data_IF_964590790128
#
_entry.id   IF_964590790128
#
_cell.length_a   1.000
_cell.length_b   1.000
_cell.length_c   1.000
_cell.angle_alpha   90.00
_cell.angle_beta   90.00
_cell.angle_gamma   90.00
#
_symmetry.space_group_name_H-M   'P 1'
#
loop_
_entity.id
_entity.type
_entity.pdbx_description
1 polymer ?
#
# COMPACT_ATOMS: atom_id res chain seq x y z
N UNK A 1 -22.66 9.92 43.58
CA UNK A 1 -22.76 11.05 42.15
C UNK A 1 -21.07 11.28 41.76
N UNK A 2 -20.50 11.15 42.47
CA UNK A 2 -18.97 11.35 41.98
C UNK A 2 -18.16 10.22 41.00
N UNK A 3 -18.65 8.71 41.69
CA UNK A 3 -17.65 7.92 40.80
C UNK A 3 -18.20 7.46 39.19
N UNK A 4 -19.49 7.61 38.89
CA UNK A 4 -20.33 7.67 38.02
C UNK A 4 -19.55 8.37 36.92
N UNK A 5 -19.75 9.93 37.42
CA UNK A 5 -18.88 11.25 36.20
C UNK A 5 -17.54 10.71 36.32
N UNK A 6 -16.62 10.23 37.21
CA UNK A 6 -14.82 9.70 37.02
C UNK A 6 -15.22 8.50 35.77
N UNK A 7 -16.18 7.34 35.99
CA UNK A 7 -16.25 6.54 34.66
C UNK A 7 -16.38 7.11 33.42
N UNK A 8 -17.67 7.81 33.22
CA UNK A 8 -17.91 8.36 32.39
C UNK A 8 -17.03 9.05 31.74
N UNK A 9 -15.76 9.78 32.38
CA UNK A 9 -14.69 11.06 31.77
C UNK A 9 -13.96 9.69 31.48
N UNK A 10 -13.75 8.96 32.02
CA UNK A 10 -12.81 7.70 31.87
C UNK A 10 -12.78 7.15 30.25
N UNK A 11 -13.96 6.80 30.24
CA UNK A 11 -14.48 6.02 28.81
C UNK A 11 -14.27 7.19 27.82
N UNK A 12 -14.86 8.20 28.04
CA UNK A 12 -14.62 9.42 26.95
C UNK A 12 -13.20 9.27 26.30
N UNK A 13 -12.26 9.43 27.53
CA UNK A 13 -10.73 9.62 27.47
C UNK A 13 -10.50 8.50 26.35
N UNK A 14 -10.52 6.99 27.13
CA UNK A 14 -10.31 6.05 26.21
C UNK A 14 -10.71 5.77 24.93
N UNK A 15 -12.41 6.70 24.55
CA UNK A 15 -12.78 6.58 23.22
C UNK A 15 -11.95 7.74 22.36
N UNK A 16 -11.26 8.73 22.91
CA UNK A 16 -10.38 9.97 22.14
C UNK A 16 -9.17 9.46 21.77
N UNK A 17 -8.31 8.57 23.26
CA UNK A 17 -6.80 7.99 22.79
C UNK A 17 -7.12 7.19 21.42
N UNK A 18 -8.02 6.26 21.61
CA UNK A 18 -8.23 4.83 20.72
C UNK A 18 -8.41 5.41 18.97
N UNK A 19 -9.44 6.81 18.87
CA UNK A 19 -9.80 7.88 17.79
C UNK A 19 -8.29 8.37 17.47
N UNK A 20 -7.41 9.15 18.15
CA UNK A 20 -6.43 9.26 17.68
C UNK A 20 -5.44 8.62 17.21
N UNK A 21 -4.95 7.30 17.88
CA UNK A 21 -4.16 6.38 17.73
C UNK A 21 -4.86 5.52 15.95
N UNK A 22 -5.91 5.74 15.83
CA UNK A 22 -6.51 4.93 14.64
C UNK A 22 -6.47 6.34 13.41
N UNK A 23 -5.98 7.68 13.99
CA UNK A 23 -6.07 8.70 13.24
C UNK A 23 -4.52 8.84 12.83
N UNK A 24 -3.35 8.79 13.44
CA UNK A 24 -2.16 8.63 13.51
C UNK A 24 -1.62 7.10 12.64
N UNK A 25 -2.03 6.08 13.10
CA UNK A 25 -1.64 4.86 12.00
C UNK A 25 -2.35 4.92 10.35
N UNK A 26 -3.21 5.63 10.55
CA UNK A 26 -4.14 6.46 8.94
C UNK A 26 -2.39 7.04 8.37
N UNK A 27 -2.24 7.98 8.95
CA UNK A 27 -1.59 9.30 8.57
C UNK A 27 -0.08 8.35 8.49
N UNK A 28 0.42 7.67 9.24
CA UNK A 28 2.07 7.16 8.79
C UNK A 28 1.52 6.04 7.71
N UNK A 29 0.35 5.42 7.96
CA UNK A 29 -0.29 4.56 6.48
C UNK A 29 0.14 5.08 5.12
N UNK A 30 -0.71 6.64 5.07
CA UNK A 30 -0.24 6.84 3.92
C UNK A 30 0.75 8.07 3.80
N UNK A 31 1.69 8.35 4.47
CA UNK A 31 2.70 9.22 4.33
C UNK A 31 4.04 8.04 4.47
N UNK A 32 4.17 6.63 4.44
CA UNK A 32 4.65 5.90 3.93
C UNK A 32 4.55 5.25 2.36
N UNK A 33 3.41 5.13 2.25
CA UNK A 33 2.75 5.00 1.08
C UNK A 33 3.68 6.01 0.41
N UNK A 34 3.30 7.41 0.49
CA UNK A 34 3.60 8.64 -0.53
C UNK A 34 5.53 8.30 -0.58
N UNK A 35 6.37 7.79 0.40
CA UNK A 35 7.61 8.08 0.63
C UNK A 35 8.32 6.75 -0.35
N UNK A 36 7.14 5.47 -0.51
CA UNK A 36 7.16 4.21 -0.92
C UNK A 36 7.62 4.46 -2.65
N UNK A 37 6.08 4.68 -2.87
CA UNK A 37 5.82 5.72 -4.00
C UNK A 37 7.17 6.21 -4.71
N UNK A 38 7.31 7.23 -4.04
CA UNK A 38 8.56 8.16 -4.84
C UNK A 38 10.09 7.14 -4.78
N UNK A 39 10.19 6.21 -4.09
CA UNK A 39 11.23 5.00 -4.76
C UNK A 39 11.36 4.56 -5.03
N UNK A 40 9.64 3.91 -5.63
CA UNK A 40 9.46 2.68 -6.58
C UNK A 40 9.52 3.43 -8.15
N UNK A 41 9.24 4.65 -7.76
CA UNK A 41 8.50 5.16 -9.48
C UNK A 41 9.75 6.32 -9.96
N UNK A 42 10.78 6.18 -8.95
CA UNK A 42 12.49 7.33 -8.92
C UNK A 42 12.03 8.55 -9.99
N UNK A 43 10.76 9.13 -8.91
CA UNK A 43 10.47 10.82 -9.58
C UNK A 43 11.11 11.77 -9.01
N UNK A 44 12.56 12.18 -10.17
CA UNK A 44 13.05 13.25 -10.28
C UNK A 44 12.21 14.31 -10.69
N UNK A 45 11.79 15.19 -9.92
CA UNK A 45 11.05 16.50 -9.38
C UNK A 45 10.37 17.04 -10.91
N UNK A 46 10.62 16.19 -11.82
CA UNK A 46 9.45 16.76 -12.89
C UNK A 46 8.96 15.63 -14.32
N UNK A 47 7.35 15.67 -13.83
CA UNK A 47 6.57 15.26 -15.05
C UNK A 47 5.94 14.16 -15.00
N UNK A 48 5.48 13.49 -13.94
CA UNK A 48 4.71 12.31 -13.45
C UNK A 48 3.23 13.07 -12.98
N UNK A 49 2.09 13.28 -14.46
CA UNK A 49 0.89 13.49 -13.68
C UNK A 49 -0.06 12.45 -13.16
N UNK A 50 0.47 11.45 -13.40
CA UNK A 50 0.15 9.90 -12.77
C UNK A 50 -0.33 10.03 -11.49
N UNK A 51 -1.29 9.44 -11.18
CA UNK A 51 -1.73 8.97 -10.06
C UNK A 51 -1.00 8.25 -9.58
N UNK A 52 -1.25 7.96 -7.96
CA UNK A 52 -0.34 6.85 -7.74
C UNK A 52 -0.65 5.51 -7.82
N UNK A 53 -2.22 5.26 -7.98
CA UNK A 53 -2.65 3.93 -8.32
C UNK A 53 -2.37 3.73 -9.82
N UNK A 54 -2.56 4.57 -10.54
CA UNK A 54 -2.24 4.32 -12.07
C UNK A 54 -0.63 3.47 -12.08
N UNK A 55 -0.01 4.08 -11.54
CA UNK A 55 1.51 3.64 -11.61
C UNK A 55 1.77 1.70 -11.36
N UNK A 56 1.02 1.95 -10.03
CA UNK A 56 0.98 0.61 -9.63
C UNK A 56 0.67 -0.41 -10.59
N UNK A 57 -0.47 -0.16 -11.24
CA UNK A 57 -1.42 -0.82 -12.40
C UNK A 57 -0.21 -1.03 -13.15
N UNK A 58 0.13 0.06 -13.77
CA UNK A 58 0.99 0.25 -14.63
C UNK A 58 2.51 -0.64 -14.64
N UNK A 59 3.13 -0.83 -13.52
CA UNK A 59 4.04 -1.87 -13.20
C UNK A 59 3.35 -3.59 -12.85
N UNK A 60 2.20 -3.44 -12.30
CA UNK A 60 2.06 -4.87 -12.15
C UNK A 60 1.28 -5.51 -13.62
N UNK A 61 0.95 -4.49 -14.81
CA UNK A 61 0.55 -5.21 -15.72
C UNK A 61 1.54 -4.87 -16.96
N UNK A 62 2.79 -4.62 -16.17
CA UNK A 62 4.28 -4.54 -16.83
C UNK A 62 5.04 -6.34 -16.41
N UNK A 63 4.22 -6.66 -15.18
CA UNK A 63 4.97 -7.97 -15.28
C UNK A 63 4.24 -8.82 -15.58
N UNK A 64 2.48 -8.87 -15.61
CA UNK A 64 1.38 -9.98 -15.93
C UNK A 64 1.47 -9.62 -17.07
N UNK A 65 2.61 -10.65 -17.87
CA UNK A 65 2.93 -10.94 -19.11
C UNK A 65 1.74 -11.48 -20.01
N UNK A 66 1.47 -13.09 -19.16
CA UNK A 66 0.57 -13.91 -19.65
C UNK A 66 -1.21 -13.40 -19.47
N UNK A 67 -0.90 -12.57 -18.80
CA UNK A 67 -2.54 -11.80 -18.60
C UNK A 67 -3.64 -12.61 -17.85
N UNK A 68 -2.78 -13.18 -17.10
CA UNK A 68 -3.80 -13.76 -15.89
C UNK A 68 -3.89 -13.32 -14.74
N UNK A 69 -4.19 -12.40 -14.09
CA UNK A 69 -4.09 -11.09 -13.79
C UNK A 69 -3.81 -11.77 -12.24
N UNK A 70 -2.57 -12.35 -12.31
CA UNK A 70 -1.85 -13.04 -11.22
C UNK A 70 0.10 -11.69 -11.21
N UNK A 71 0.61 -11.82 -10.07
CA UNK A 71 2.33 -12.21 -10.35
C UNK A 71 2.32 -13.12 -9.26
N UNK A 72 3.92 -13.51 -9.58
CA UNK A 72 4.30 -14.63 -8.57
C UNK A 72 5.81 -13.02 -7.64
N UNK A 73 5.80 -13.30 -6.32
CA UNK A 73 7.08 -12.93 -6.10
C UNK A 73 8.63 -12.76 -6.88
N UNK A 74 8.39 -14.09 -7.71
CA UNK A 74 9.68 -14.47 -8.98
C UNK A 74 9.65 -13.61 -10.30
N UNK A 75 8.14 -13.12 -10.74
CA UNK A 75 8.38 -12.06 -11.85
C UNK A 75 8.77 -10.71 -11.43
N UNK A 76 7.76 -10.54 -9.98
CA UNK A 76 7.83 -9.03 -9.24
C UNK A 76 9.66 -9.16 -9.28
N UNK A 77 10.53 -9.79 -8.87
CA UNK A 77 11.75 -9.92 -8.39
C UNK A 77 12.58 -9.42 -10.02
N UNK A 78 12.60 -10.35 -10.80
CA UNK A 78 12.68 -10.37 -12.25
C UNK A 78 12.85 -8.98 -12.79
N UNK A 79 11.19 -7.99 -12.76
CA UNK A 79 11.20 -6.92 -13.34
C UNK A 79 11.88 -5.99 -12.87
N UNK A 80 12.14 -5.97 -11.55
CA UNK A 80 12.69 -4.99 -10.59
C UNK A 80 14.68 -5.11 -11.02
N UNK A 81 15.30 -6.27 -11.15
CA UNK A 81 16.21 -6.69 -11.45
C UNK A 81 16.94 -6.26 -12.57
N UNK A 82 16.00 -6.58 -13.72
CA UNK A 82 15.85 -6.17 -15.16
C UNK A 82 15.89 -4.23 -15.74
N UNK A 83 15.24 -3.80 -14.10
CA UNK A 83 14.91 -2.16 -14.22
C UNK A 83 16.12 -1.52 -13.34
N UNK A 84 17.13 -2.22 -13.08
CA UNK A 84 18.42 -1.46 -11.84
C UNK A 84 17.74 -1.05 -10.80
N UNK A 85 16.89 -1.76 -10.08
CA UNK A 85 16.14 -1.38 -8.78
C UNK A 85 16.97 -1.82 -7.80
N UNK A 86 16.45 -1.56 -6.47
CA UNK A 86 17.17 -1.90 -5.21
C UNK A 86 16.16 -3.19 -4.60
N UNK A 87 16.87 -4.48 -4.16
CA UNK A 87 16.27 -5.66 -3.75
C UNK A 87 15.07 -5.14 -2.71
N UNK A 88 15.40 -4.06 -2.04
CA UNK A 88 14.69 -3.26 -0.75
C UNK A 88 13.38 -2.95 -1.30
N UNK A 89 13.22 -2.58 -2.93
CA UNK A 89 11.76 -2.31 -3.21
C UNK A 89 11.03 -3.34 -2.88
N UNK A 90 11.61 -4.78 -3.35
CA UNK A 90 11.05 -6.34 -3.74
C UNK A 90 10.23 -5.87 -2.20
N UNK A 91 10.67 -6.04 -1.06
CA UNK A 91 10.71 -6.74 0.17
C UNK A 91 9.82 -5.53 0.95
N UNK A 92 9.39 -4.58 0.28
CA UNK A 92 8.67 -3.34 0.78
C UNK A 92 7.45 -3.31 -0.05
N UNK A 93 7.37 -3.38 -1.60
CA UNK A 93 6.27 -3.99 -2.41
C UNK A 93 5.58 -5.41 -1.62
N UNK A 94 6.27 -6.06 -1.50
CA UNK A 94 5.58 -7.42 -0.87
C UNK A 94 5.14 -7.29 0.34
N UNK A 95 5.39 -6.23 1.25
CA UNK A 95 5.03 -5.85 2.75
C UNK A 95 3.42 -5.09 2.41
N UNK A 96 3.87 -4.13 1.31
CA UNK A 96 2.69 -3.22 1.00
C UNK A 96 1.24 -4.06 0.92
N UNK A 97 1.48 -4.98 -0.44
CA UNK A 97 0.03 -6.41 -0.60
C UNK A 97 0.43 -7.46 0.01
N UNK A 98 1.24 -7.81 1.17
CA UNK A 98 1.37 -8.82 1.78
C UNK A 98 1.11 -10.17 1.25
N UNK A 99 1.89 -9.93 -0.13
CA UNK A 99 2.67 -11.51 -0.67
C UNK A 99 3.29 -12.45 0.11
N UNK A 100 3.68 -12.46 0.85
CA UNK A 100 4.39 -12.93 2.06
C UNK A 100 3.31 -14.26 2.38
N UNK A 101 1.81 -14.02 2.86
CA UNK A 101 0.63 -15.50 2.66
C UNK A 101 0.98 -16.53 1.83
N UNK A 102 0.63 -16.16 -0.33
CA UNK A 102 0.27 -16.61 -1.09
C UNK A 102 1.63 -16.86 -2.05
N UNK A 103 2.65 -16.22 -1.91
CA UNK A 103 3.77 -15.72 -2.90
C UNK A 103 3.02 -15.46 -3.96
N UNK A 104 2.25 -14.82 -3.89
CA UNK A 104 0.97 -14.36 -5.21
C UNK A 104 0.36 -12.93 -5.14
N UNK A 105 0.33 -11.91 -5.86
CA UNK A 105 -0.28 -10.89 -5.98
C UNK A 105 -1.91 -11.24 -6.79
N UNK A 106 -2.69 -10.87 -6.85
CA UNK A 106 -3.99 -10.75 -8.13
C UNK A 106 -3.96 -8.96 -8.32
N UNK A 107 -4.89 -9.13 -9.71
CA UNK A 107 -5.13 -8.10 -9.58
C UNK A 107 -6.37 -7.67 -8.82
N UNK A 108 -6.94 -8.41 -8.16
CA UNK A 108 -8.25 -7.92 -7.07
C UNK A 108 -7.31 -7.61 -6.04
N UNK A 109 -6.32 -7.63 -5.47
CA UNK A 109 -5.58 -7.69 -3.88
C UNK A 109 -5.28 -6.26 -4.31
N UNK A 110 -4.72 -5.73 -5.39
CA UNK A 110 -4.29 -4.62 -5.96
C UNK A 110 -5.52 -3.86 -5.63
N UNK A 111 -6.67 -3.69 -6.18
CA UNK A 111 -8.20 -2.82 -6.67
C UNK A 111 -8.21 -2.72 -4.86
N UNK A 112 -8.28 -4.01 -3.94
CA UNK A 112 -9.04 -4.03 -2.78
C UNK A 112 -7.96 -2.75 -2.19
N UNK A 113 -6.79 -2.86 -1.85
CA UNK A 113 -5.42 -2.08 -1.28
C UNK A 113 -5.89 -0.56 -1.79
N UNK A 114 -5.82 -0.48 -3.28
CA UNK A 114 -5.52 0.88 -3.90
C UNK A 114 -7.59 1.20 -3.50
N UNK A 115 -7.89 0.77 -3.26
CA UNK A 115 -9.75 1.18 -3.38
C UNK A 115 -10.51 1.78 -4.57
N UNK A 116 -9.77 1.05 -5.94
CA UNK A 116 -10.46 0.74 -7.14
C UNK A 116 -11.87 -0.12 -7.17
N UNK A 117 -12.27 0.30 -7.98
CA UNK A 117 -13.08 -0.91 -8.60
C UNK A 117 -12.84 -1.50 -9.73
N UNK A 118 -12.67 -3.04 -9.60
CA UNK A 118 -11.55 -3.82 -10.65
C UNK A 118 -12.18 -3.53 -12.09
N UNK A 119 -13.67 -3.23 -12.33
CA UNK A 119 -14.02 -3.02 -13.39
C UNK A 119 -14.01 -1.30 -14.09
N UNK A 120 -13.10 -0.77 -13.19
CA UNK A 120 -12.70 0.71 -13.61
C UNK A 120 -11.18 0.43 -14.07
N UNK A 121 -10.32 -0.67 -14.42
CA UNK A 121 -8.85 -0.34 -14.45
C UNK A 121 -9.00 -1.49 -15.73
#
# INVERSE_FOLDING_TARGET
MNQQKEKNQWKKAVKTNKLKLKIVSKTTKTAMKKIFFNMVVKRDDQESTKSTSETFLEIFFAIDKDHDEEITKNQLKRYFETNHRDDHLIENWMNLFQLKNTNRLSLEDICEHLQLHIGDV
#
